data_IF_185214855209
#
_entry.id   IF_185214855209
#
_cell.length_a   1.000
_cell.length_b   1.000
_cell.length_c   1.000
_cell.angle_alpha   90.00
_cell.angle_beta   90.00
_cell.angle_gamma   90.00
#
_symmetry.space_group_name_H-M   'P 1'
#
loop_
_entity.id
_entity.type
_entity.pdbx_description
1 polymer ?
#
# COMPACT_ATOMS: atom_id res chain seq x y z
N UNK A 1 -24.34 4.33 -30.67
CA UNK A 1 -22.95 4.72 -29.75
C UNK A 1 -23.70 4.81 -28.23
N UNK A 2 -23.50 3.58 -27.67
CA UNK A 2 -24.15 3.34 -26.52
C UNK A 2 -23.24 3.42 -25.51
N UNK A 3 -23.94 4.48 -24.24
CA UNK A 3 -23.29 4.78 -22.91
C UNK A 3 -22.79 3.38 -22.50
N UNK A 4 -21.16 3.49 -22.67
CA UNK A 4 -20.52 2.89 -21.54
C UNK A 4 -20.08 3.71 -20.68
N UNK A 5 -21.01 4.77 -19.70
CA UNK A 5 -20.57 5.36 -18.75
C UNK A 5 -19.82 4.43 -17.36
N UNK A 6 -18.54 3.79 -17.41
CA UNK A 6 -18.29 3.57 -16.19
C UNK A 6 -19.12 3.59 -14.79
N UNK A 7 -19.89 2.45 -14.44
CA UNK A 7 -20.24 2.96 -12.94
C UNK A 7 -19.43 3.39 -12.01
N UNK A 8 -19.54 4.64 -12.10
CA UNK A 8 -18.78 4.84 -10.73
C UNK A 8 -19.51 4.77 -9.30
N UNK A 9 -19.31 4.40 -8.25
CA UNK A 9 -19.99 3.51 -7.55
C UNK A 9 -19.70 4.48 -6.59
N UNK A 10 -20.83 5.31 -5.95
CA UNK A 10 -21.04 6.20 -4.67
C UNK A 10 -21.40 5.81 -3.64
N UNK A 11 -20.29 5.28 -2.75
CA UNK A 11 -20.78 4.93 -1.55
C UNK A 11 -21.58 6.16 -0.50
N UNK A 12 -22.44 5.72 0.63
CA UNK A 12 -23.45 6.30 1.31
C UNK A 12 -22.89 6.71 2.80
N UNK A 13 -23.21 7.54 3.38
CA UNK A 13 -22.24 8.03 4.54
C UNK A 13 -22.36 6.82 5.73
N UNK A 14 -22.86 6.42 5.79
CA UNK A 14 -22.86 5.34 6.69
C UNK A 14 -21.36 3.95 5.92
N UNK A 15 -21.49 3.55 4.64
CA UNK A 15 -20.83 2.21 4.62
C UNK A 15 -19.28 3.44 4.31
N UNK A 16 -19.11 4.53 4.23
CA UNK A 16 -18.02 5.59 4.35
C UNK A 16 -17.50 5.31 6.06
N UNK A 17 -18.52 5.50 6.83
CA UNK A 17 -18.05 5.14 8.17
C UNK A 17 -17.65 3.59 8.61
N UNK A 18 -17.89 2.44 7.81
CA UNK A 18 -17.30 1.35 8.10
C UNK A 18 -16.17 1.32 7.15
N UNK A 19 -16.21 1.55 5.83
CA UNK A 19 -15.02 1.67 5.46
C UNK A 19 -13.63 2.31 6.18
N UNK A 20 -13.96 3.61 6.59
CA UNK A 20 -13.16 4.61 7.60
C UNK A 20 -12.19 3.40 8.69
N UNK A 21 -13.56 2.74 9.64
CA UNK A 21 -13.19 1.49 10.62
C UNK A 21 -12.43 0.58 10.08
N UNK A 22 -12.71 0.01 8.87
CA UNK A 22 -12.01 -0.96 8.43
C UNK A 22 -10.76 -0.72 8.16
N UNK A 23 -10.43 0.77 7.41
CA UNK A 23 -9.12 0.91 6.99
C UNK A 23 -8.12 1.14 8.45
N UNK A 24 -8.36 2.12 8.95
CA UNK A 24 -7.73 2.35 10.40
C UNK A 24 -7.49 1.41 11.16
N UNK A 25 -8.52 -0.12 11.14
CA UNK A 25 -8.33 -1.52 11.86
C UNK A 25 -6.77 -2.14 11.56
N UNK A 26 -6.62 -1.84 9.81
CA UNK A 26 -5.69 -2.39 9.85
C UNK A 26 -4.51 -2.01 9.13
N UNK A 27 -4.62 -0.60 9.50
CA UNK A 27 -3.23 0.43 9.87
C UNK A 27 -2.73 -0.01 11.22
N UNK A 28 -3.88 0.51 12.39
CA UNK A 28 -3.80 -0.10 13.38
C UNK A 28 -2.86 -1.43 13.61
N UNK A 29 -3.41 -2.51 12.82
CA UNK A 29 -2.66 -3.61 12.95
C UNK A 29 -1.37 -3.78 12.46
N UNK A 30 -1.23 -2.68 11.10
CA UNK A 30 -0.06 -2.50 10.71
C UNK A 30 0.95 -1.78 12.12
N UNK A 31 0.55 -0.95 12.59
CA UNK A 31 1.51 -0.30 13.64
C UNK A 31 1.68 -1.57 14.57
N UNK A 32 0.94 -2.41 15.14
CA UNK A 32 0.85 -3.41 15.97
C UNK A 32 2.22 -4.01 15.58
N UNK A 33 2.26 -4.71 14.24
CA UNK A 33 3.29 -5.41 13.95
C UNK A 33 4.74 -4.17 13.52
N UNK A 34 4.37 -3.61 13.56
CA UNK A 34 5.63 -2.33 13.68
C UNK A 34 6.30 -1.86 14.88
N UNK A 35 5.31 -1.98 16.12
CA UNK A 35 5.90 -2.18 17.06
C UNK A 35 6.55 -3.62 17.43
N UNK A 36 6.29 -5.11 17.27
CA UNK A 36 6.56 -5.95 17.31
C UNK A 36 7.73 -7.02 16.37
N UNK A 37 8.17 -5.90 15.33
CA UNK A 37 8.95 -5.65 14.32
C UNK A 37 10.15 -5.23 14.05
N UNK A 38 10.24 -4.40 15.92
CA UNK A 38 11.69 -3.31 16.31
C UNK A 38 11.16 -2.02 15.26
N UNK A 39 10.81 -1.37 14.56
CA UNK A 39 10.21 -0.73 13.64
C UNK A 39 9.60 0.95 13.83
N UNK A 40 9.35 1.09 15.54
CA UNK A 40 8.67 2.38 15.75
C UNK A 40 10.01 3.27 15.89
N UNK A 41 9.83 4.40 16.07
CA UNK A 41 10.81 5.27 16.15
C UNK A 41 11.33 5.28 17.41
N UNK A 42 10.81 5.13 19.05
CA UNK A 42 11.45 4.70 20.01
C UNK A 42 12.44 3.94 19.97
N UNK A 43 12.31 2.66 19.20
CA UNK A 43 13.29 1.51 18.68
C UNK A 43 14.19 1.91 18.07
N UNK A 44 14.27 2.93 17.47
CA UNK A 44 15.71 3.22 15.97
C UNK A 44 16.98 3.64 16.81
N UNK A 45 17.22 3.25 18.36
CA UNK A 45 18.20 3.77 19.10
C UNK A 45 18.67 4.82 18.83
N UNK A 46 18.49 6.32 18.50
CA UNK A 46 19.22 7.36 17.63
C UNK A 46 20.64 7.29 16.77
N UNK A 47 19.75 6.57 15.60
CA UNK A 47 20.06 6.61 14.19
C UNK A 47 21.01 7.38 13.39
N UNK A 48 22.64 7.03 13.25
CA UNK A 48 23.22 8.44 12.88
C UNK A 48 23.56 7.89 11.59
N UNK A 49 23.42 7.08 10.53
CA UNK A 49 22.89 6.92 9.06
C UNK A 49 21.85 6.99 8.32
N UNK A 50 22.19 8.43 8.02
CA UNK A 50 20.74 9.18 7.10
C UNK A 50 20.77 8.64 5.50
N UNK A 51 19.67 8.00 4.83
CA UNK A 51 19.68 7.52 3.70
C UNK A 51 18.40 8.51 3.03
N UNK A 52 18.22 10.07 2.39
CA UNK A 52 17.08 10.43 2.27
C UNK A 52 16.89 10.42 0.77
N UNK A 53 18.06 9.92 -0.14
CA UNK A 53 18.30 9.69 -1.84
C UNK A 53 17.84 11.21 -2.44
N UNK A 54 17.60 11.05 -3.23
CA UNK A 54 16.56 12.15 -4.35
C UNK A 54 15.99 12.84 -3.83
N UNK A 55 14.62 12.36 -2.61
CA UNK A 55 13.43 12.83 -2.26
C UNK A 55 13.25 13.90 -1.67
N UNK A 56 13.07 15.03 -2.53
CA UNK A 56 12.78 16.44 -1.58
C UNK A 56 12.45 16.53 -0.42
N UNK A 57 11.11 16.07 -0.22
CA UNK A 57 10.45 16.08 1.00
C UNK A 57 11.01 15.67 2.23
N UNK A 58 12.29 14.51 1.69
CA UNK A 58 13.31 13.68 2.53
C UNK A 58 13.79 15.32 3.32
N UNK A 59 14.83 15.90 2.59
CA UNK A 59 15.48 16.84 2.78
C UNK A 59 15.23 17.84 2.98
N UNK A 60 13.84 18.69 3.13
CA UNK A 60 13.22 19.37 3.66
C UNK A 60 13.06 18.89 5.31
N UNK A 61 12.84 18.00 5.18
CA UNK A 61 12.42 17.35 6.83
C UNK A 61 13.56 17.41 7.84
N UNK A 62 14.98 16.89 7.09
CA UNK A 62 15.94 16.67 7.61
C UNK A 62 16.49 18.03 7.68
N UNK A 63 16.53 19.18 7.15
CA UNK A 63 16.79 20.39 6.67
C UNK A 63 15.84 21.23 8.48
N UNK A 64 14.81 21.00 8.66
CA UNK A 64 14.22 21.54 9.95
C UNK A 64 14.14 20.23 10.85
N UNK A 65 15.26 19.21 11.14
CA UNK A 65 15.38 18.32 11.87
C UNK A 65 14.60 17.64 12.73
N UNK A 66 13.36 17.80 11.71
CA UNK A 66 12.28 16.77 12.61
C UNK A 66 12.64 15.05 13.26
N UNK A 67 13.17 14.01 12.07
CA UNK A 67 13.57 13.30 12.57
C UNK A 67 14.56 13.31 13.21
N UNK A 68 15.24 14.05 13.52
CA UNK A 68 16.59 13.94 14.58
C UNK A 68 16.43 14.58 15.74
N UNK A 69 15.24 15.51 16.06
CA UNK A 69 14.99 15.83 17.26
C UNK A 69 13.84 14.96 17.75
N UNK A 70 12.72 14.20 17.22
CA UNK A 70 12.62 12.82 17.59
C UNK A 70 13.20 11.86 18.22
N UNK A 71 13.87 11.11 17.04
CA UNK A 71 14.66 10.12 17.35
C UNK A 71 15.68 10.13 18.20
N UNK A 72 16.26 11.76 18.59
CA UNK A 72 17.17 12.01 19.48
C UNK A 72 17.27 11.78 21.00
N UNK A 73 15.75 11.77 21.18
CA UNK A 73 15.02 11.69 22.38
C UNK A 73 14.44 10.34 22.62
N UNK A 74 14.50 9.15 23.68
CA UNK A 74 14.22 8.09 23.77
C UNK A 74 12.03 8.81 24.15
N UNK A 75 12.20 9.57 24.91
CA UNK A 75 10.92 9.96 25.93
C UNK A 75 10.26 10.76 24.44
N UNK A 76 10.61 11.28 23.66
CA UNK A 76 10.10 12.48 22.71
C UNK A 76 9.71 11.28 21.46
N UNK A 77 10.30 10.31 21.28
CA UNK A 77 9.77 9.10 20.32
C UNK A 77 9.18 8.25 20.82
N UNK A 78 9.07 7.62 21.99
CA UNK A 78 7.69 7.06 23.26
C UNK A 78 6.19 8.18 22.89
N UNK A 79 6.42 9.26 22.93
CA UNK A 79 5.42 10.06 23.07
C UNK A 79 5.03 10.30 21.51
N UNK A 80 6.17 10.43 20.71
CA UNK A 80 5.43 10.18 19.14
C UNK A 80 4.46 8.88 18.80
N UNK A 81 5.32 7.62 19.02
CA UNK A 81 4.93 6.30 18.69
C UNK A 81 3.49 6.89 19.90
N UNK A 82 3.24 7.40 21.05
CA UNK A 82 1.82 6.53 21.49
C UNK A 82 0.89 7.77 21.30
N UNK A 83 1.31 8.89 20.75
CA UNK A 83 0.32 10.07 20.09
C UNK A 83 0.23 9.22 18.66
N UNK A 84 0.81 8.35 17.74
CA UNK A 84 0.41 8.10 16.59
C UNK A 84 -0.60 6.81 16.45
N UNK A 85 -0.60 5.99 17.83
CA UNK A 85 -1.06 4.88 17.97
C UNK A 85 -2.38 5.87 18.52
N UNK A 86 -2.90 6.52 19.49
CA UNK A 86 -4.02 7.03 20.08
C UNK A 86 -4.27 8.12 19.13
N UNK A 87 -3.98 8.73 17.93
CA UNK A 87 -4.61 8.98 16.51
C UNK A 87 -5.34 8.01 15.83
N UNK A 88 -4.50 6.99 15.52
CA UNK A 88 -5.01 6.06 14.97
C UNK A 88 -6.29 5.49 15.53
N UNK A 89 -6.86 5.13 16.50
CA UNK A 89 -7.59 4.49 17.84
C UNK A 89 -8.57 5.93 17.76
N UNK A 90 -8.48 6.89 17.73
CA UNK A 90 -9.40 8.15 17.74
C UNK A 90 -9.93 8.04 16.43
N UNK A 91 -9.04 8.19 15.42
CA UNK A 91 -9.94 7.59 13.95
C UNK A 91 -10.55 6.45 13.71
N UNK A 92 -10.16 5.44 14.06
CA UNK A 92 -11.58 3.86 14.05
C UNK A 92 -12.68 4.85 15.11
N UNK A 93 -12.33 4.85 16.26
CA UNK A 93 -13.61 5.47 17.68
C UNK A 93 -14.44 6.54 16.53
N UNK A 94 -13.88 7.78 16.17
CA UNK A 94 -14.42 8.29 15.70
C UNK A 94 -14.41 9.39 14.42
N UNK A 95 -14.38 8.29 13.05
CA UNK A 95 -14.19 8.23 12.03
C UNK A 95 -14.76 9.49 11.12
N UNK A 96 -15.59 10.12 11.92
CA UNK A 96 -15.94 11.63 11.47
C UNK A 96 -15.53 12.57 11.63
N UNK A 97 -14.44 12.65 12.76
CA UNK A 97 -13.60 13.49 13.40
C UNK A 97 -12.62 13.76 12.60
N UNK A 98 -12.76 15.33 11.37
CA UNK A 98 -11.83 15.32 10.85
C UNK A 98 -10.72 15.61 11.14
N UNK A 99 -10.46 16.36 12.44
CA UNK A 99 -8.94 16.87 12.40
C UNK A 99 -8.53 15.54 13.16
N UNK A 100 -9.04 14.69 13.99
CA UNK A 100 -8.08 13.27 14.44
C UNK A 100 -7.43 12.63 13.09
N UNK A 101 -8.24 12.92 11.97
CA UNK A 101 -7.62 12.34 10.33
C UNK A 101 -6.46 12.89 10.16
N UNK A 102 -6.61 14.21 10.32
CA UNK A 102 -5.52 15.22 9.61
C UNK A 102 -4.30 15.24 10.72
N UNK A 103 -4.22 14.79 11.73
CA UNK A 103 -3.67 14.45 13.12
C UNK A 103 -2.55 13.52 12.68
N UNK A 104 -3.47 12.57 12.38
CA UNK A 104 -3.17 11.06 12.23
C UNK A 104 -2.32 11.02 10.62
N UNK A 105 -2.58 11.76 9.73
CA UNK A 105 -1.81 12.01 8.49
C UNK A 105 -0.41 12.49 9.06
N UNK A 106 -0.55 13.78 9.15
CA UNK A 106 0.65 14.58 9.74
C UNK A 106 1.83 13.87 10.61
N UNK A 107 1.18 13.12 11.41
CA UNK A 107 2.15 12.07 12.74
C UNK A 107 2.43 10.99 11.47
N UNK A 108 1.84 10.12 10.61
CA UNK A 108 2.38 9.57 9.71
C UNK A 108 3.01 9.47 8.77
N UNK A 109 3.30 10.60 8.20
CA UNK A 109 3.76 11.08 7.31
C UNK A 109 5.27 11.15 8.00
N UNK A 110 5.90 11.53 9.33
CA UNK A 110 6.68 12.12 9.60
C UNK A 110 7.37 10.99 10.69
N UNK A 111 6.33 9.99 10.49
CA UNK A 111 6.95 8.70 10.71
C UNK A 111 7.01 7.90 9.88
N UNK A 112 6.37 7.93 8.58
CA UNK A 112 6.73 7.38 7.30
C UNK A 112 8.52 7.61 6.65
N UNK A 113 8.59 9.39 6.51
CA UNK A 113 9.67 9.73 6.49
C UNK A 113 10.93 9.40 7.05
N UNK A 114 10.57 9.56 8.38
CA UNK A 114 11.49 9.03 9.53
C UNK A 114 12.03 7.93 9.44
N UNK A 115 10.81 6.74 9.48
CA UNK A 115 11.51 5.26 9.04
C UNK A 115 12.24 4.89 7.89
N UNK A 116 12.02 5.61 6.70
CA UNK A 116 12.19 5.14 5.44
C UNK A 116 14.06 5.97 5.38
N UNK A 117 13.70 7.02 5.88
CA UNK A 117 15.66 7.85 6.13
C UNK A 117 16.50 6.82 6.82
N UNK A 118 16.22 6.40 8.00
CA UNK A 118 16.68 5.46 8.86
C UNK A 118 16.88 4.29 8.62
N UNK A 119 16.05 3.58 8.49
CA UNK A 119 15.93 2.42 7.66
C UNK A 119 16.96 1.99 6.35
N UNK A 120 16.85 3.18 5.98
CA UNK A 120 17.79 3.26 4.41
C UNK A 120 16.88 2.42 3.81
N UNK A 121 15.35 2.07 3.66
CA UNK A 121 14.85 1.72 3.12
C UNK A 121 14.27 2.41 1.65
N UNK A 122 14.33 2.18 0.61
CA UNK A 122 14.17 3.08 -0.67
C UNK A 122 12.45 2.38 -1.08
N UNK A 123 12.30 1.20 -1.07
CA UNK A 123 10.98 0.63 -1.24
C UNK A 123 9.93 1.72 -0.49
N UNK A 124 9.08 2.65 -1.10
CA UNK A 124 8.24 3.57 -0.31
C UNK A 124 6.65 2.42 0.19
N UNK A 125 6.91 1.88 1.15
CA UNK A 125 5.75 0.42 1.41
C UNK A 125 4.82 0.74 1.94
N UNK A 126 5.12 1.68 3.09
CA UNK A 126 3.81 2.15 3.83
C UNK A 126 3.36 3.58 3.15
N UNK A 127 3.47 4.00 1.98
CA UNK A 127 2.82 4.67 1.58
C UNK A 127 1.22 4.96 1.16
N UNK A 128 1.21 3.43 1.07
CA UNK A 128 -0.20 2.95 1.16
C UNK A 128 -1.41 3.65 2.02
N UNK A 129 -0.95 3.67 3.64
CA UNK A 129 -1.71 3.94 4.53
C UNK A 129 -1.67 5.01 4.82
N UNK A 130 -0.87 6.42 4.18
CA UNK A 130 -0.86 7.92 4.25
C UNK A 130 -2.36 8.24 3.37
N UNK A 131 -1.95 7.55 1.91
CA UNK A 131 -3.18 7.87 0.99
C UNK A 131 -4.25 7.52 1.28
N UNK A 132 -4.65 6.38 1.86
CA UNK A 132 -5.64 5.92 1.66
C UNK A 132 -6.45 6.17 3.04
N UNK A 133 -5.99 7.22 4.01
CA UNK A 133 -5.84 8.39 5.07
C UNK A 133 -7.06 9.57 4.36
N UNK A 134 -6.38 10.28 3.34
CA UNK A 134 -7.13 11.40 2.77
C UNK A 134 -8.67 11.44 2.12
N UNK A 135 -9.19 9.96 1.36
CA UNK A 135 -10.76 10.69 1.35
C UNK A 135 -11.60 11.09 2.48
N UNK A 136 -11.02 10.43 4.00
CA UNK A 136 -11.75 10.98 4.99
C UNK A 136 -11.74 11.77 5.28
N UNK A 137 -11.08 12.95 5.14
CA UNK A 137 -10.23 14.01 5.50
C UNK A 137 -11.38 15.48 5.11
N UNK A 138 -12.52 14.72 3.93
CA UNK A 138 -13.20 15.67 3.40
C UNK A 138 -14.70 15.45 3.83
N UNK A 139 -15.27 16.63 4.36
CA UNK A 139 -16.76 16.73 4.80
C UNK A 139 -17.62 15.84 4.02
N UNK A 140 -17.89 16.10 2.71
CA UNK A 140 -18.85 16.13 1.31
C UNK A 140 -18.66 14.37 1.17
N UNK A 141 -19.16 13.67 0.85
CA UNK A 141 -20.07 12.50 0.78
C UNK A 141 -19.53 12.56 -0.91
N UNK A 142 -19.86 13.73 -1.60
CA UNK A 142 -19.18 13.54 -3.20
C UNK A 142 -17.60 13.58 -3.07
N UNK A 143 -17.50 14.21 -2.72
CA UNK A 143 -15.72 14.61 -2.31
C UNK A 143 -14.78 13.18 -2.13
N UNK A 144 -15.59 12.60 -1.17
CA UNK A 144 -14.88 11.32 -0.42
C UNK A 144 -15.14 11.00 -1.89
N UNK A 145 -16.09 10.12 -2.49
CA UNK A 145 -16.51 9.52 -3.31
C UNK A 145 -15.66 9.57 -5.18
N UNK A 146 -14.98 10.84 -5.14
CA UNK A 146 -14.33 11.11 -5.93
C UNK A 146 -12.75 11.21 -5.61
N UNK A 147 -12.41 11.27 -4.39
CA UNK A 147 -11.10 10.47 -3.48
C UNK A 147 -10.79 9.57 -3.65
N UNK A 148 -11.87 9.01 -3.28
CA UNK A 148 -12.03 7.39 -3.22
C UNK A 148 -11.25 6.57 -4.53
N UNK A 149 -12.31 6.74 -5.39
CA UNK A 149 -11.91 6.91 -7.06
C UNK A 149 -10.62 7.25 -7.79
N UNK A 150 -10.00 8.09 -6.88
CA UNK A 150 -9.26 9.12 -7.56
C UNK A 150 -7.70 7.84 -6.86
N UNK A 151 -7.58 7.38 -5.55
CA UNK A 151 -6.99 6.44 -5.01
C UNK A 151 -6.92 4.73 -5.77
N UNK A 152 -8.40 4.32 -6.11
CA UNK A 152 -8.65 3.46 -7.39
C UNK A 152 -7.74 3.25 -8.27
N UNK A 153 -7.91 4.62 -9.16
CA UNK A 153 -6.63 5.26 -10.29
C UNK A 153 -5.37 5.27 -9.92
N UNK A 154 -4.94 5.34 -8.92
CA UNK A 154 -3.89 5.51 -8.37
C UNK A 154 -2.91 4.36 -8.34
N UNK A 155 -3.39 3.09 -7.27
CA UNK A 155 -3.38 1.95 -7.89
C UNK A 155 -3.38 1.14 -9.19
N UNK A 156 -4.01 1.32 -9.99
CA UNK A 156 -4.59 0.96 -10.83
C UNK A 156 -3.14 1.76 -12.04
N UNK A 157 -2.49 2.64 -11.75
CA UNK A 157 -1.62 3.90 -11.86
C UNK A 157 0.13 2.89 -11.46
N UNK A 158 0.16 3.11 -10.39
CA UNK A 158 1.35 2.50 -9.72
C UNK A 158 1.63 1.03 -10.30
N UNK A 159 0.47 -0.28 -10.45
CA UNK A 159 1.23 -1.27 -11.01
C UNK A 159 1.51 -0.75 -13.09
N UNK A 160 0.25 0.25 -13.19
CA UNK A 160 0.41 -0.01 -14.48
C UNK A 160 2.09 0.39 -15.12
N UNK A 161 2.20 1.84 -14.33
CA UNK A 161 3.73 2.31 -14.24
C UNK A 161 5.07 1.55 -14.21
N UNK A 162 4.78 0.74 -13.15
CA UNK A 162 5.87 -0.50 -13.11
C UNK A 162 5.74 -1.69 -14.12
N UNK A 163 4.71 -1.86 -15.26
CA UNK A 163 4.62 -2.65 -15.84
C UNK A 163 5.66 -1.84 -17.30
N UNK A 164 4.81 -0.63 -17.86
CA UNK A 164 5.54 0.31 -18.63
C UNK A 164 6.92 0.43 -18.36
N UNK A 165 7.41 0.38 -17.24
CA UNK A 165 8.92 0.76 -17.25
C UNK A 165 10.01 -0.36 -17.46
N UNK A 166 9.26 -1.79 -17.51
CA UNK A 166 9.48 -2.64 -17.87
C UNK A 166 9.81 -3.02 -19.32
N UNK A 167 8.31 -2.83 -19.65
CA UNK A 167 7.80 -3.01 -21.26
C UNK A 167 8.65 -1.64 -21.58
N UNK A 168 9.50 -0.88 -21.57
CA UNK A 168 9.92 0.04 -22.12
C UNK A 168 11.41 -0.31 -22.32
N UNK A 169 12.06 -0.62 -21.18
CA UNK A 169 13.24 -1.06 -21.12
C UNK A 169 13.63 -1.99 -21.39
N UNK A 170 12.66 -3.02 -22.49
CA UNK A 170 12.89 -4.31 -22.74
C UNK A 170 13.30 -5.34 -21.78
N UNK A 171 13.27 -5.39 -20.35
CA UNK A 171 13.83 -5.58 -19.39
C UNK A 171 12.86 -7.78 -19.50
N UNK A 172 11.41 -7.53 -20.20
CA UNK A 172 10.92 -8.54 -20.56
C UNK A 172 11.26 -9.56 -21.06
N UNK A 173 12.62 -8.97 -22.30
CA UNK A 173 13.39 -10.03 -23.42
C UNK A 173 14.49 -10.39 -23.22
N UNK A 174 15.08 -9.16 -21.57
CA UNK A 174 16.16 -9.60 -21.45
C UNK A 174 16.64 -11.27 -20.97
N UNK A 175 17.33 -12.17 -21.51
CA UNK A 175 17.57 -13.28 -21.04
C UNK A 175 17.95 -13.30 -19.42
N UNK A 176 17.36 -14.54 -18.80
CA UNK A 176 17.67 -14.63 -17.34
C UNK A 176 17.68 -13.44 -16.31
N UNK A 177 16.63 -12.59 -16.86
CA UNK A 177 16.61 -11.57 -15.87
C UNK A 177 15.51 -11.79 -14.73
N UNK A 178 14.58 -12.71 -14.53
CA UNK A 178 14.50 -13.55 -13.04
C UNK A 178 15.29 -13.95 -12.39
N UNK A 179 16.33 -14.58 -12.97
CA UNK A 179 17.28 -15.37 -11.97
C UNK A 179 18.31 -14.11 -11.83
N UNK A 180 18.53 -13.24 -12.66
CA UNK A 180 19.15 -12.28 -11.98
C UNK A 180 18.87 -11.46 -10.60
N UNK A 181 17.83 -11.07 -10.92
CA UNK A 181 17.08 -10.43 -9.97
C UNK A 181 17.10 -11.45 -8.58
N UNK A 182 16.58 -12.73 -8.64
CA UNK A 182 16.92 -13.60 -7.63
C UNK A 182 18.05 -13.95 -7.30
N UNK A 183 18.90 -14.38 -7.92
CA UNK A 183 20.60 -13.79 -7.04
C UNK A 183 21.10 -12.48 -6.24
N UNK A 184 20.42 -11.45 -7.13
CA UNK A 184 21.23 -9.82 -6.56
C UNK A 184 20.56 -9.74 -5.27
N UNK A 185 19.19 -10.42 -5.16
CA UNK A 185 18.13 -10.22 -3.92
C UNK A 185 18.42 -10.84 -2.69
N UNK A 186 18.73 -12.56 -3.29
CA UNK A 186 18.77 -13.29 -2.40
C UNK A 186 19.94 -14.22 -1.77
N UNK A 187 20.76 -13.64 -2.62
CA UNK A 187 22.48 -13.37 -1.80
C UNK A 187 22.86 -13.39 -0.46
N UNK A 188 22.40 -11.86 0.03
CA UNK A 188 22.65 -12.24 1.41
C UNK A 188 21.55 -13.03 2.46
N UNK A 189 20.71 -13.34 2.13
CA UNK A 189 20.25 -14.44 2.69
C UNK A 189 20.57 -15.63 2.45
N UNK A 190 20.59 -15.78 1.87
CA UNK A 190 21.83 -17.23 1.45
C UNK A 190 23.07 -17.38 1.51
N UNK A 191 23.48 -16.62 2.14
CA UNK A 191 25.01 -16.52 2.74
C UNK A 191 24.56 -16.39 4.17
N UNK A 192 23.73 -15.55 5.04
CA UNK A 192 23.79 -15.31 6.64
C UNK A 192 22.85 -16.38 6.79
N UNK A 193 21.57 -16.93 6.39
CA UNK A 193 20.86 -17.85 6.59
C UNK A 193 20.93 -19.32 6.09
N UNK A 194 22.28 -20.32 5.48
CA UNK A 194 22.24 -20.93 4.48
C UNK A 194 21.02 -22.77 5.15
N UNK A 195 21.28 -22.72 6.39
CA UNK A 195 20.53 -23.84 6.49
C UNK A 195 19.13 -24.06 6.68
N UNK A 196 18.10 -23.05 6.23
CA UNK A 196 16.85 -22.59 6.70
C UNK A 196 16.29 -23.51 5.61
N UNK A 197 14.88 -23.80 5.60
CA UNK A 197 13.67 -24.18 4.49
C UNK A 197 14.04 -23.58 3.33
N UNK A 198 13.76 -22.32 3.98
CA UNK A 198 13.87 -21.17 2.59
C UNK A 198 15.21 -21.47 2.12
N UNK A 199 16.21 -20.98 2.67
CA UNK A 199 17.32 -21.11 1.71
C UNK A 199 17.44 -22.65 0.62
N UNK A 200 16.83 -23.47 1.24
CA UNK A 200 16.50 -24.85 0.44
C UNK A 200 15.89 -24.47 -0.65
N UNK A 201 14.83 -23.72 -0.54
CA UNK A 201 13.77 -23.39 -1.45
C UNK A 201 14.28 -22.80 -2.61
N UNK A 202 14.99 -21.32 -2.44
CA UNK A 202 15.64 -20.72 -3.15
C UNK A 202 16.99 -21.24 -3.99
N UNK A 203 17.73 -22.36 -3.32
CA UNK A 203 18.80 -23.02 -3.97
C UNK A 203 18.17 -24.13 -5.23
N UNK A 204 17.25 -24.40 -5.04
CA UNK A 204 16.18 -25.67 -5.73
C UNK A 204 15.77 -24.63 -6.95
N UNK A 205 15.28 -23.50 -6.95
CA UNK A 205 14.92 -21.88 -7.68
C UNK A 205 15.46 -21.92 -8.77
N UNK A 206 16.86 -21.51 -7.74
CA UNK A 206 17.89 -21.31 -8.50
C UNK A 206 18.66 -22.52 -9.95
N UNK A 207 18.24 -23.56 -9.59
CA UNK A 207 18.49 -24.65 -10.19
C UNK A 207 17.47 -25.16 -11.75
N UNK A 208 16.41 -24.23 -11.17
CA UNK A 208 14.94 -24.32 -12.52
C UNK A 208 15.35 -22.58 -12.90
N UNK A 209 16.08 -22.47 -14.08
CA UNK A 209 16.03 -20.73 -14.79
C UNK A 209 14.66 -20.57 -15.30
N UNK A 210 14.17 -21.82 -15.76
CA UNK A 210 13.44 -21.95 -17.12
C UNK A 210 11.65 -21.80 -16.06
N UNK A 211 11.64 -22.19 -14.85
CA UNK A 211 10.32 -21.65 -13.98
C UNK A 211 10.43 -20.16 -13.33
N UNK A 212 11.85 -19.75 -13.17
CA UNK A 212 12.29 -18.11 -12.30
C UNK A 212 11.89 -17.65 -13.81
N UNK A 213 11.97 -17.29 -14.51
CA UNK A 213 12.22 -16.68 -15.83
C UNK A 213 11.05 -16.64 -16.24
N UNK A 214 10.37 -17.74 -16.30
CA UNK A 214 8.72 -17.32 -16.67
C UNK A 214 8.08 -17.21 -15.46
N UNK A 215 8.35 -17.12 -14.32
CA UNK A 215 7.58 -16.83 -13.28
C UNK A 215 7.93 -14.70 -13.82
N UNK A 216 9.36 -14.44 -13.60
CA UNK A 216 9.22 -13.20 -13.65
C UNK A 216 8.27 -12.22 -14.86
N UNK A 217 8.39 -13.21 -16.31
CA UNK A 217 7.44 -12.89 -17.61
C UNK A 217 6.06 -12.60 -16.59
N UNK A 218 5.58 -13.85 -15.98
CA UNK A 218 4.32 -13.91 -15.55
C UNK A 218 4.38 -13.12 -14.85
N UNK A 219 4.75 -12.19 -13.75
CA UNK A 219 4.86 -11.00 -13.50
C UNK A 219 4.56 -9.37 -13.69
N UNK A 220 5.27 -9.79 -14.48
CA UNK A 220 5.31 -8.24 -16.00
C UNK A 220 4.20 -8.09 -16.77
N UNK A 221 3.23 -9.61 -16.76
CA UNK A 221 1.98 -9.44 -17.45
C UNK A 221 1.05 -9.52 -16.80
N UNK A 222 1.26 -10.18 -15.51
CA UNK A 222 0.20 -9.25 -14.47
C UNK A 222 -0.08 -8.08 -14.43
N UNK A 223 1.22 -7.47 -14.13
CA UNK A 223 1.37 -5.78 -13.92
C UNK A 223 0.52 -5.14 -14.76
N UNK A 224 0.82 -5.83 -16.03
CA UNK A 224 0.22 -5.22 -17.76
C UNK A 224 -1.26 -5.47 -17.66
N UNK A 225 -1.86 -6.14 -16.90
CA UNK A 225 -3.51 -6.46 -16.69
C UNK A 225 -3.80 -5.30 -15.91
N UNK A 226 -3.66 -4.76 -15.15
CA UNK A 226 -3.75 -3.53 -14.25
C UNK A 226 -4.24 -2.60 -15.76
N UNK A 227 -3.26 -2.37 -16.47
CA UNK A 227 -4.23 -1.32 -17.67
C UNK A 227 -5.99 -1.25 -18.07
N UNK A 228 -6.59 -2.58 -18.04
CA UNK A 228 -7.97 -2.80 -18.10
C UNK A 228 -8.46 -2.05 -17.01
N UNK A 229 -8.14 -1.72 -15.76
CA UNK A 229 -8.87 -0.59 -14.68
C UNK A 229 -8.73 0.59 -15.07
N UNK A 230 -8.09 1.37 -16.13
CA UNK A 230 -8.52 2.55 -16.46
C UNK A 230 -9.93 2.57 -17.39
N UNK A 231 -9.99 1.37 -17.99
CA UNK A 231 -11.25 1.66 -19.18
C UNK A 231 -12.10 1.24 -18.36
N UNK A 232 -12.70 0.06 -17.54
CA UNK A 232 -13.82 -0.55 -17.44
C UNK A 232 -13.11 -0.69 -15.34
N UNK A 233 -14.69 -1.59 -14.44
CA UNK A 233 -14.63 -1.29 -13.61
C UNK A 233 -15.21 -3.18 -13.28
N UNK A 234 -15.30 -3.32 -14.52
CA UNK A 234 -16.11 -4.90 -14.37
C UNK A 234 -14.90 -5.91 -14.17
N UNK A 235 -13.88 -5.68 -13.79
CA UNK A 235 -12.52 -6.91 -13.51
C UNK A 235 -12.00 -6.26 -12.25
N UNK A 236 -12.76 -5.28 -11.52
CA UNK A 236 -12.21 -4.89 -10.13
C UNK A 236 -12.02 -6.45 -9.09
N UNK A 237 -12.89 -7.29 -9.41
CA UNK A 237 -12.44 -8.52 -8.50
C UNK A 237 -11.10 -9.08 -8.84
N UNK A 238 -11.13 -9.18 -10.45
CA UNK A 238 -9.93 -9.90 -10.46
C UNK A 238 -8.31 -8.68 -10.41
N UNK A 239 -8.54 -7.77 -10.60
CA UNK A 239 -7.33 -7.04 -9.90
C UNK A 239 -7.45 -6.61 -8.68
N UNK A 240 -8.14 -7.23 -7.75
CA UNK A 240 -7.81 -7.22 -6.50
C UNK A 240 -7.49 -8.44 -5.96
N UNK A 241 -7.59 -9.87 -6.69
CA UNK A 241 -6.85 -11.00 -6.55
C UNK A 241 -5.40 -10.46 -7.07
N UNK A 242 -5.28 -9.58 -8.51
CA UNK A 242 -4.05 -9.63 -8.48
C UNK A 242 -2.73 -8.79 -7.79
N UNK A 243 -3.82 -7.95 -7.34
CA UNK A 243 -3.47 -6.85 -6.70
C UNK A 243 -2.83 -7.47 -4.84
N UNK A 244 -3.26 -8.29 -4.59
CA UNK A 244 -2.61 -9.76 -3.62
C UNK A 244 -1.80 -10.27 -3.78
N UNK A 245 -1.97 -11.22 -4.97
CA UNK A 245 -0.81 -12.34 -5.28
C UNK A 245 0.37 -11.56 -5.62
N UNK A 246 0.59 -10.32 -6.70
CA UNK A 246 1.73 -9.55 -6.67
C UNK A 246 2.64 -9.26 -5.69
N UNK A 247 2.29 -8.40 -4.40
CA UNK A 247 3.48 -8.24 -3.13
C UNK A 247 4.10 -9.40 -2.68
N UNK A 248 2.99 -10.80 -3.28
CA UNK A 248 3.72 -11.86 -2.46
C UNK A 248 4.64 -12.55 -3.06
N UNK A 249 4.73 -12.46 -4.79
CA UNK A 249 5.82 -12.57 -5.64
C UNK A 249 6.59 -11.64 -5.66
N UNK A 250 6.39 -10.88 -5.13
CA UNK A 250 7.99 -9.57 -5.33
C UNK A 250 8.67 -9.46 -4.16
N UNK A 251 7.84 -10.18 -2.89
CA UNK A 251 8.47 -10.37 -1.27
C UNK A 251 9.61 -11.55 -1.66
N UNK A 252 8.42 -12.86 -2.29
CA UNK A 252 9.75 -13.75 -2.59
C UNK A 252 10.55 -13.71 -3.33
N UNK A 253 10.33 -13.23 -4.93
CA UNK A 253 11.57 -13.12 -5.65
C UNK A 253 12.76 -12.25 -5.66
N UNK A 254 12.11 -10.86 -4.73
CA UNK A 254 13.09 -9.99 -5.44
C UNK A 254 12.56 -8.95 -3.80
N UNK A 255 12.70 -10.05 -2.92
CA UNK A 255 12.64 -9.09 -1.20
C UNK A 255 12.08 -7.76 -1.32
N UNK A 256 11.29 -7.54 -2.00
CA UNK A 256 10.72 -6.49 -1.88
C UNK A 256 9.15 -6.25 -1.34
N UNK A 257 8.78 -5.86 -0.02
CA UNK A 257 7.54 -5.84 0.94
C UNK A 257 7.12 -4.23 0.45
N UNK A 258 6.06 -4.77 -0.37
CA UNK A 258 5.10 -3.69 -0.76
C UNK A 258 3.47 -4.13 -0.04
N UNK A 259 3.38 -4.56 0.93
CA UNK A 259 2.62 -5.02 1.59
C UNK A 259 1.45 -4.28 2.29
N UNK A 260 1.75 -2.94 3.10
CA UNK A 260 1.29 -1.80 3.00
C UNK A 260 0.87 -1.26 1.97
N UNK A 261 1.15 -1.48 0.37
CA UNK A 261 0.52 -0.65 -1.10
C UNK A 261 -1.08 -1.67 -1.18
N UNK A 262 -0.82 -2.89 0.05
CA UNK A 262 -2.28 -3.60 -0.46
C UNK A 262 -3.52 -2.56 0.49
N UNK A 263 -3.46 -2.12 1.73
CA UNK A 263 -4.46 -1.28 1.42
C UNK A 263 -5.21 -0.62 0.89
N UNK A 264 -4.39 -0.21 -0.06
CA UNK A 264 -5.20 0.64 -1.52
C UNK A 264 -6.19 -0.54 -2.45
N UNK A 265 -5.54 -1.57 -2.11
CA UNK A 265 -6.74 -2.56 -3.00
C UNK A 265 -8.42 -2.31 -2.42
N UNK A 266 -8.22 -2.20 -1.02
CA UNK A 266 -9.79 -1.66 -0.67
C UNK A 266 -10.47 -1.10 -1.92
N UNK A 267 -9.99 -0.08 -2.58
CA UNK A 267 -10.33 0.50 -3.60
C UNK A 267 -11.02 -0.17 -4.71
N UNK A 268 -10.35 -1.09 -4.65
CA UNK A 268 -11.24 -2.33 -5.73
C UNK A 268 -12.88 -3.07 -5.28
N UNK A 269 -12.33 -3.00 -3.80
CA UNK A 269 -13.49 -3.92 -3.70
C UNK A 269 -15.26 -3.20 -3.40
N UNK A 270 -15.99 -3.56 -4.35
CA UNK A 270 -17.57 -3.02 -3.86
C UNK A 270 -18.05 -3.30 -2.65
N UNK A 271 -18.14 -2.25 -2.10
CA UNK A 271 -18.35 -2.36 -0.41
C UNK A 271 -20.19 -2.11 -0.54
N UNK A 272 -20.82 -1.93 -1.53
CA UNK A 272 -22.42 -1.86 -1.78
C UNK A 272 -22.78 -3.43 -1.80
N UNK A 273 -21.81 -4.30 -2.54
CA UNK A 273 -21.93 -5.60 -2.62
C UNK A 273 -22.20 -6.32 -1.17
N UNK A 274 -21.53 -5.69 -0.02
CA UNK A 274 -20.80 -6.55 0.86
C UNK A 274 -22.04 -5.76 1.53
N UNK A 275 -21.87 -4.38 1.91
CA UNK A 275 -23.21 -4.21 3.10
C UNK A 275 -24.34 -4.14 2.72
N UNK A 276 -25.18 -4.04 1.36
CA UNK A 276 -26.49 -4.30 0.84
C UNK A 276 -27.13 -5.42 1.81
N UNK A 277 -27.86 -4.61 2.46
CA UNK A 277 -29.07 -6.13 3.23
C UNK A 277 -29.50 -6.66 2.43
N UNK A 278 -29.43 -8.30 1.98
CA UNK A 278 -29.99 -9.71 1.76
C UNK A 278 -31.00 -9.29 1.53
N UNK A 279 -31.63 -8.95 2.37
CA UNK A 279 -33.14 -8.61 2.49
C UNK A 279 -33.93 -7.90 2.03
N UNK A 280 -33.16 -6.74 1.38
CA UNK A 280 -34.05 -5.49 0.69
C UNK A 280 -33.78 -6.17 -1.10
N UNK A 281 -32.67 -6.79 -1.61
CA UNK A 281 -32.73 -6.75 -2.88
C UNK A 281 -33.81 -7.11 -3.63
N UNK A 282 -34.98 -7.74 -3.51
CA UNK A 282 -36.11 -7.90 -4.46
C UNK A 282 -36.89 -6.85 -4.47
N UNK A 283 -36.80 -5.73 -3.98
CA UNK A 283 -37.45 -4.29 -4.33
C UNK A 283 -37.22 -3.17 -4.42
N UNK A 284 -35.92 -2.98 -4.99
CA UNK A 284 -34.92 -1.66 -5.34
C UNK A 284 -34.75 -2.04 -6.64
N UNK A 285 -36.32 -1.51 -7.71
CA UNK A 285 -36.14 -1.33 -8.79
C UNK A 285 -34.77 -0.44 -9.27
N UNK A 286 -34.18 -1.10 -10.28
CA UNK A 286 -33.15 -0.20 -10.45
C UNK A 286 -32.62 1.02 -11.25
N UNK A 287 -33.95 1.87 -10.35
CA UNK A 287 -33.86 3.63 -11.15
C UNK A 287 -33.38 4.42 -9.64
N UNK A 288 -33.77 3.71 -8.50
CA UNK A 288 -33.57 4.79 -7.24
C UNK A 288 -32.01 5.41 -6.88
N UNK A 289 -30.94 4.90 -7.39
CA UNK A 289 -29.44 5.95 -7.52
C UNK A 289 -29.56 6.49 -8.60
N UNK A 290 -30.32 7.43 -8.82
CA UNK A 290 -29.87 8.73 -9.14
C UNK A 290 -28.81 9.44 -7.83
N UNK A 291 -27.87 9.94 -8.14
CA UNK A 291 -26.94 11.09 -7.72
C UNK A 291 -27.59 12.32 -7.72
N UNK A 292 -28.28 12.97 -6.57
CA UNK A 292 -28.36 14.27 -7.02
C UNK A 292 -27.29 15.27 -6.64
#
# INVERSE_FOLDING_TARGET
>A
MGKAIAHIIFYTPWERKRIARLVFALTLASLVWSFFSNTLLHQLQRPVIKYPYVDLSYWVMHFLHLPEIITGSFWLACLFDLALFAFCILCYVYPEKRWCIWSFIALYFVYFITFNTFGAHHTNHKIGFLLIAIPFTVSNYKSFNYLWQGLRYFLVFAYTDAFLWKFFRLSWLHPNQGMLIVKKNQAAYLYLEPDTMLAGLYRWLLLQPALVNGAYIAGVIMEGLFIIGFFTRKYDKFLLILSILMPVGFWFTADAYFFELLILSLTLVNFHAIYAPRRFSNNLKRGALTPV
#
